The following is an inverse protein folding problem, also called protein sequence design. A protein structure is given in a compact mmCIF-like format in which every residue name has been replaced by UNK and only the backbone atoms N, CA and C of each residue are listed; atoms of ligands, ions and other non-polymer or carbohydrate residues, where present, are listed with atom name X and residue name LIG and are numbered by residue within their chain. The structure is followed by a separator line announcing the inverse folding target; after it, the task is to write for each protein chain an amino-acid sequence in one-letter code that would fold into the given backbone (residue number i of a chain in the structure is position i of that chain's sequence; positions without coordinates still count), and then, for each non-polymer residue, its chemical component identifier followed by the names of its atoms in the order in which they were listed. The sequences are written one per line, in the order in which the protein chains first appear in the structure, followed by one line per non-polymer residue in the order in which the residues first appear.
data_IF_146190914700
#
_entry.id   IF_146190914700
#
_cell.length_a   1.000
_cell.length_b   1.000
_cell.length_c   1.000
_cell.angle_alpha   90.00
_cell.angle_beta   90.00
_cell.angle_gamma   90.00
#
_symmetry.space_group_name_H-M   'P 1'
#
loop_
_entity.id
_entity.type
_entity.pdbx_description
1 polymer ?
#
# COMPACT_ATOMS: atom_id res chain seq x y z
N UNK A 1 -31.94 18.86 48.25
CA UNK A 1 -30.88 19.29 49.60
C UNK A 1 -29.64 18.32 48.85
N UNK A 2 -29.41 19.00 47.78
CA UNK A 2 -27.93 19.77 48.65
C UNK A 2 -26.73 18.64 48.31
N UNK A 3 -25.80 18.53 48.15
CA UNK A 3 -24.73 19.54 47.47
C UNK A 3 -23.69 19.65 46.15
N UNK A 4 -22.99 20.00 45.37
CA UNK A 4 -22.65 20.16 44.62
C UNK A 4 -21.31 20.74 44.71
N UNK A 5 -19.84 19.49 44.23
CA UNK A 5 -18.71 19.90 44.40
C UNK A 5 -18.15 20.14 43.15
N UNK A 6 -17.64 20.84 43.05
CA UNK A 6 -17.36 21.77 42.25
C UNK A 6 -15.31 21.43 42.49
N UNK A 7 -15.17 20.63 41.82
CA UNK A 7 -13.50 20.79 41.80
C UNK A 7 -12.62 21.55 40.46
N UNK A 8 -12.64 22.69 40.89
CA UNK A 8 -11.94 24.10 39.97
C UNK A 8 -10.55 22.89 39.65
N UNK A 9 -10.37 22.69 38.43
CA UNK A 9 -8.39 22.84 38.00
C UNK A 9 -7.72 23.87 37.82
N UNK A 10 -7.24 24.07 38.90
CA UNK A 10 -5.68 25.43 38.60
C UNK A 10 -4.67 25.18 36.95
N UNK A 11 -4.79 25.71 36.79
CA UNK A 11 -4.39 25.80 35.34
C UNK A 11 -3.20 26.80 35.70
N UNK A 12 -1.94 26.31 36.58
CA UNK A 12 -0.36 26.81 36.64
C UNK A 12 -0.06 27.32 35.46
N UNK A 13 0.11 28.26 34.56
CA UNK A 13 0.70 28.73 33.51
C UNK A 13 2.00 29.46 34.10
N UNK A 14 3.69 28.98 33.73
CA UNK A 14 4.45 29.26 34.12
C UNK A 14 5.39 29.02 32.87
N UNK A 15 5.98 29.80 32.25
CA UNK A 15 6.64 30.69 32.22
C UNK A 15 7.72 30.27 31.25
N UNK A 16 7.33 30.72 29.64
CA UNK A 16 8.76 31.55 29.31
C UNK A 16 10.09 31.74 29.35
N UNK A 17 10.46 31.55 28.68
CA UNK A 17 12.34 31.25 28.04
C UNK A 17 13.31 30.86 27.55
N UNK A 18 13.01 30.84 26.28
CA UNK A 18 14.40 31.02 25.52
C UNK A 18 15.50 29.81 25.40
N UNK A 19 15.21 29.26 24.20
CA UNK A 19 16.44 29.04 23.39
C UNK A 19 16.28 29.04 21.81
N UNK A 20 16.61 30.48 21.73
CA UNK A 20 16.83 30.75 19.88
C UNK A 20 18.21 29.73 19.48
N UNK A 21 17.97 28.67 19.14
CA UNK A 21 18.66 27.52 18.24
C UNK A 21 18.63 28.34 16.96
N UNK A 22 19.31 28.96 16.18
CA UNK A 22 19.99 29.35 14.79
C UNK A 22 20.57 28.60 14.30
N UNK A 23 20.05 27.50 13.71
CA UNK A 23 21.49 26.66 13.02
C UNK A 23 21.03 26.80 11.47
N UNK A 24 22.08 27.95 10.95
CA UNK A 24 22.44 28.30 9.53
C UNK A 24 22.95 26.67 9.10
N UNK A 25 21.31 26.29 8.00
CA UNK A 25 21.50 25.23 6.80
C UNK A 25 22.59 26.20 5.82
N UNK A 26 24.15 25.97 5.81
CA UNK A 26 24.90 26.24 4.75
C UNK A 26 24.52 25.54 3.61
N UNK A 27 24.53 26.62 2.01
CA UNK A 27 24.01 25.88 1.04
C UNK A 27 25.31 25.27 0.72
N UNK A 28 25.49 24.15 0.33
CA UNK A 28 26.32 23.76 -1.14
C UNK A 28 26.16 23.63 -2.47
N UNK A 29 26.78 24.68 -2.70
CA UNK A 29 26.77 24.58 -4.69
C UNK A 29 27.72 23.87 -4.64
N UNK A 30 27.41 23.15 -5.64
CA UNK A 30 28.42 21.56 -5.90
C UNK A 30 28.61 22.42 -7.34
N UNK A 31 29.43 23.27 -7.99
CA UNK A 31 30.11 23.16 -9.04
C UNK A 31 30.31 21.70 -9.81
N UNK A 32 29.33 21.81 -11.18
CA UNK A 32 29.47 20.83 -11.74
C UNK A 32 30.90 21.20 -13.17
N UNK A 33 32.43 20.60 -13.01
CA UNK A 33 33.40 21.08 -13.68
C UNK A 33 32.68 20.06 -14.60
N UNK A 34 33.16 20.54 -15.65
CA UNK A 34 33.14 19.94 -17.25
C UNK A 34 34.65 19.37 -17.22
N UNK A 35 34.53 17.90 -18.00
CA UNK A 35 35.29 17.07 -18.33
C UNK A 35 35.10 16.95 -19.56
N UNK A 36 35.65 17.02 -20.48
CA UNK A 36 36.00 17.12 -21.95
C UNK A 36 35.66 15.49 -22.35
N UNK A 37 35.23 15.44 -23.63
CA UNK A 37 35.34 14.23 -24.34
C UNK A 37 36.85 13.48 -24.87
N UNK A 38 36.89 12.57 -24.03
CA UNK A 38 37.96 11.89 -25.44
C UNK A 38 37.50 10.48 -26.20
N UNK A 39 37.23 11.16 -27.40
CA UNK A 39 36.63 10.00 -28.27
C UNK A 39 37.79 8.92 -28.53
N UNK A 40 37.87 7.28 -28.24
CA UNK A 40 38.52 6.64 -28.85
C UNK A 40 37.32 5.61 -29.43
N UNK A 41 37.65 5.95 -31.07
CA UNK A 41 37.18 4.82 -31.72
C UNK A 41 37.86 3.51 -32.36
N UNK A 42 37.42 2.68 -32.15
CA UNK A 42 37.68 1.41 -32.85
C UNK A 42 36.68 0.63 -32.76
N UNK A 43 36.33 0.17 -34.12
CA UNK A 43 36.13 -0.70 -34.94
C UNK A 43 35.97 -2.07 -34.68
N UNK A 44 34.35 -2.32 -35.06
CA UNK A 44 34.21 -3.65 -35.37
C UNK A 44 34.18 -5.02 -34.68
N UNK A 45 32.92 -5.56 -34.77
CA UNK A 45 32.64 -6.59 -35.38
C UNK A 45 31.44 -6.91 -35.09
N UNK A 46 30.91 -7.32 -36.38
CA UNK A 46 29.01 -7.84 -36.49
C UNK A 46 29.20 -9.05 -36.27
N UNK A 47 28.18 -9.29 -35.87
CA UNK A 47 27.47 -11.00 -36.41
C UNK A 47 27.33 -11.89 -35.27
N UNK A 48 26.37 -12.28 -35.08
CA UNK A 48 25.51 -13.55 -35.26
C UNK A 48 24.44 -13.45 -34.12
N UNK A 49 23.18 -13.72 -34.94
CA UNK A 49 22.33 -14.26 -34.22
C UNK A 49 22.72 -15.63 -33.67
N UNK A 50 21.77 -16.18 -32.43
CA UNK A 50 21.49 -17.70 -31.92
C UNK A 50 21.82 -18.22 -31.01
N UNK A 51 20.90 -18.79 -30.13
CA UNK A 51 20.70 -19.96 -29.65
C UNK A 51 21.02 -19.86 -28.46
N UNK A 52 20.88 -20.16 -27.28
CA UNK A 52 20.70 -20.62 -25.64
C UNK A 52 22.21 -21.53 -25.49
N UNK A 53 22.76 -20.45 -24.45
CA UNK A 53 23.41 -20.82 -23.81
C UNK A 53 23.58 -21.30 -22.88
N UNK A 54 23.47 -22.94 -23.35
CA UNK A 54 23.63 -24.04 -22.12
C UNK A 54 25.06 -24.10 -21.22
N UNK A 55 24.88 -23.40 -19.97
CA UNK A 55 26.53 -23.44 -19.02
C UNK A 55 26.43 -25.46 -19.03
N UNK A 56 27.98 -25.61 -18.86
CA UNK A 56 28.24 -27.13 -19.22
C UNK A 56 28.01 -27.86 -17.50
N UNK A 57 26.83 -27.14 -16.93
CA UNK A 57 26.61 -28.28 -15.87
C UNK A 57 25.14 -28.47 -16.01
N UNK A 58 24.51 -28.20 -16.93
CA UNK A 58 23.18 -29.08 -16.97
C UNK A 58 22.50 -28.46 -16.02
N UNK A 59 21.73 -27.25 -15.11
CA UNK A 59 21.24 -26.76 -14.65
C UNK A 59 20.08 -25.81 -15.12
N UNK A 60 19.01 -26.28 -15.32
CA UNK A 60 17.78 -25.31 -16.22
C UNK A 60 17.62 -24.69 -14.84
N UNK A 61 17.46 -23.38 -15.43
CA UNK A 61 17.61 -22.03 -14.34
C UNK A 61 15.90 -21.78 -15.13
N UNK A 62 15.34 -22.44 -13.85
CA UNK A 62 13.61 -22.79 -13.70
C UNK A 62 13.06 -21.33 -13.24
N UNK A 63 12.96 -20.25 -13.50
CA UNK A 63 12.41 -19.46 -13.30
C UNK A 63 11.45 -19.20 -11.90
N UNK A 64 12.53 -19.13 -11.21
CA UNK A 64 12.13 -18.94 -9.17
C UNK A 64 11.38 -17.61 -9.10
N UNK A 65 10.37 -17.53 -9.98
CA UNK A 65 9.13 -16.49 -9.85
C UNK A 65 8.27 -16.98 -8.38
N UNK A 66 8.02 -17.74 -7.71
CA UNK A 66 7.46 -18.79 -6.83
C UNK A 66 8.07 -19.12 -5.65
N UNK A 67 9.12 -19.02 -4.91
CA UNK A 67 9.54 -20.02 -4.17
C UNK A 67 10.38 -18.64 -3.04
N UNK A 68 10.34 -17.58 -3.02
CA UNK A 68 10.92 -16.50 -2.33
C UNK A 68 10.45 -16.74 -0.97
N UNK A 69 9.05 -16.90 -0.37
CA UNK A 69 7.87 -16.71 0.62
C UNK A 69 8.61 -17.81 1.41
N UNK A 70 8.82 -19.45 1.04
CA UNK A 70 9.22 -20.29 1.92
C UNK A 70 10.89 -20.27 3.06
N UNK A 71 11.29 -19.10 2.35
CA UNK A 71 12.99 -19.13 3.22
C UNK A 71 12.79 -17.73 4.13
N UNK A 72 11.64 -17.23 4.14
CA UNK A 72 11.91 -15.85 5.11
C UNK A 72 11.46 -16.54 6.60
N UNK A 73 12.01 -15.90 7.37
CA UNK A 73 11.76 -15.68 8.67
C UNK A 73 10.55 -15.28 8.68
N UNK A 74 9.10 -16.01 9.47
CA UNK A 74 8.08 -15.87 9.90
C UNK A 74 7.90 -14.94 10.66
N UNK A 75 6.58 -13.78 10.87
CA UNK A 75 6.21 -12.94 12.21
C UNK A 75 4.89 -12.98 12.07
N UNK A 76 4.55 -12.15 12.55
CA UNK A 76 3.09 -12.07 13.21
C UNK A 76 2.38 -10.93 13.14
N UNK A 77 1.17 -10.56 12.05
CA UNK A 77 0.58 -9.49 11.81
C UNK A 77 -1.01 -9.56 12.29
N UNK A 78 -1.30 -8.23 12.80
CA UNK A 78 -2.20 -8.14 13.02
C UNK A 78 -3.36 -7.19 12.93
N UNK A 79 -4.55 -6.95 12.07
CA UNK A 79 -4.88 -5.60 11.71
C UNK A 79 -6.36 -5.23 12.65
N UNK A 80 -6.81 -3.69 12.32
CA UNK A 80 -7.48 -3.32 13.45
C UNK A 80 -8.57 -3.92 12.66
N UNK A 81 -8.77 -3.99 11.75
CA UNK A 81 -10.31 -4.46 11.18
C UNK A 81 -9.78 -5.17 10.41
N UNK A 82 -11.13 -6.05 10.06
CA UNK A 82 -11.16 -7.12 8.48
C UNK A 82 -12.03 -6.94 7.83
N UNK A 83 -12.44 -6.12 8.20
CA UNK A 83 -14.30 -5.33 7.04
C UNK A 83 -14.19 -3.84 7.48
N UNK A 84 -14.79 -3.29 6.17
CA UNK A 84 -15.03 -1.77 6.15
C UNK A 84 -16.60 -1.68 5.34
N UNK A 85 -17.47 -0.76 6.32
CA UNK A 85 -18.87 -0.53 5.42
C UNK A 85 -18.50 0.67 4.92
N UNK A 86 -18.41 1.67 3.60
CA UNK A 86 -19.04 2.57 3.27
C UNK A 86 -20.46 3.24 3.22
N UNK A 87 -21.20 2.12 3.77
CA UNK A 87 -22.75 2.57 3.45
C UNK A 87 -22.73 2.99 2.19
N UNK A 88 -24.15 4.13 2.03
CA UNK A 88 -24.83 4.46 0.42
C UNK A 88 -23.48 5.18 -0.14
N UNK A 89 -23.13 4.76 -1.11
CA UNK A 89 -22.31 5.88 -2.24
C UNK A 89 -22.87 5.39 -3.57
N UNK A 90 -22.77 6.97 -4.52
CA UNK A 90 -23.51 7.01 -5.57
C UNK A 90 -22.62 6.03 -6.80
N UNK A 91 -23.52 5.92 -8.08
CA UNK A 91 -22.58 4.60 -8.73
C UNK A 91 -21.38 6.03 -9.22
N UNK A 92 -20.17 5.77 -9.81
CA UNK A 92 -19.26 6.71 -10.45
C UNK A 92 -18.17 7.12 -8.98
N UNK A 93 -18.62 7.54 -7.82
CA UNK A 93 -17.89 7.59 -6.60
C UNK A 93 -16.43 6.76 -6.98
N UNK A 94 -15.40 7.19 -6.45
CA UNK A 94 -14.25 7.06 -5.89
C UNK A 94 -14.50 7.05 -4.07
N UNK A 95 -13.95 5.75 -3.29
CA UNK A 95 -13.94 5.87 -2.33
C UNK A 95 -12.64 5.18 -1.92
N UNK A 96 -12.53 5.23 -0.62
CA UNK A 96 -11.01 5.02 -0.13
C UNK A 96 -11.77 4.43 1.77
N UNK A 97 -10.41 3.79 2.25
CA UNK A 97 -10.60 3.59 3.18
C UNK A 97 -9.21 3.08 3.63
N UNK A 98 -8.77 2.82 5.24
CA UNK A 98 -7.77 2.41 5.49
C UNK A 98 -7.88 1.24 6.54
N UNK A 99 -6.70 0.28 6.31
CA UNK A 99 -6.81 -1.41 7.59
C UNK A 99 -5.45 -1.02 7.86
N UNK A 100 -5.62 -0.67 8.90
CA UNK A 100 -4.05 -0.71 10.05
C UNK A 100 -3.16 -2.16 10.05
N UNK A 101 -2.40 -2.32 9.87
CA UNK A 101 -1.27 -3.85 9.75
C UNK A 101 -0.11 -2.76 10.80
N UNK A 102 -0.69 -3.92 11.82
CA UNK A 102 0.76 -4.28 12.69
C UNK A 102 1.35 -5.21 12.97
N UNK A 103 2.88 -5.19 13.06
CA UNK A 103 3.62 -6.23 13.44
C UNK A 103 3.78 -6.80 14.86
N UNK A 104 3.19 -7.61 14.99
CA UNK A 104 3.08 -8.00 16.90
C UNK A 104 3.96 -9.08 17.05
N UNK A 105 4.92 -9.75 15.72
CA UNK A 105 6.09 -10.76 16.03
C UNK A 105 6.76 -9.92 16.08
N UNK A 106 8.16 -10.78 16.27
CA UNK A 106 9.91 -9.86 16.54
C UNK A 106 10.40 -9.95 15.28
N UNK A 107 10.30 -10.79 14.42
CA UNK A 107 10.72 -10.68 12.91
C UNK A 107 9.91 -9.21 12.08
N UNK A 108 10.71 -9.15 11.21
CA UNK A 108 10.08 -7.63 10.72
C UNK A 108 9.09 -8.09 9.55
N UNK A 109 8.18 -7.52 9.44
CA UNK A 109 7.54 -8.55 8.02
C UNK A 109 6.56 -7.40 7.05
N UNK A 110 6.59 -8.28 6.24
CA UNK A 110 6.76 -7.99 4.06
C UNK A 110 5.40 -8.21 4.20
N UNK A 111 5.31 -7.15 3.61
CA UNK A 111 4.19 -7.12 2.61
C UNK A 111 4.29 -7.37 1.49
N UNK A 112 4.53 -8.53 0.58
CA UNK A 112 4.75 -9.13 -0.34
C UNK A 112 3.52 -8.23 -1.38
N UNK A 113 2.59 -8.68 -1.01
CA UNK A 113 1.63 -8.53 -1.92
C UNK A 113 0.27 -8.31 -1.78
N UNK A 114 -0.62 -7.05 -2.24
CA UNK A 114 -2.22 -6.72 -1.91
C UNK A 114 -2.70 -6.75 -3.29
N UNK A 115 -3.77 -7.55 -3.45
CA UNK A 115 -4.80 -7.36 -4.55
C UNK A 115 -6.21 -7.25 -4.41
N UNK A 116 -7.13 -6.30 -5.17
CA UNK A 116 -8.31 -6.92 -4.90
C UNK A 116 -8.81 -7.62 -5.65
N UNK A 117 -10.30 -8.49 -5.26
CA UNK A 117 -10.99 -8.92 -6.48
C UNK A 117 -11.29 -8.92 -7.48
N UNK A 118 -11.02 -7.30 -7.57
CA UNK A 118 -11.28 -6.96 -9.10
C UNK A 118 -10.28 -5.92 -9.40
N UNK A 119 -10.42 -5.63 -10.25
CA UNK A 119 -9.59 -4.23 -11.00
C UNK A 119 -9.97 -2.51 -10.52
N UNK A 120 -11.37 -2.94 -9.83
CA UNK A 120 -12.54 -1.33 -9.14
C UNK A 120 -11.43 -1.10 -8.14
N UNK A 121 -10.90 -2.69 -7.54
CA UNK A 121 -10.77 -2.16 -5.98
C UNK A 121 -8.65 -2.27 -6.25
N UNK A 122 -8.60 -1.20 -5.48
CA UNK A 122 -6.99 -1.27 -5.36
C UNK A 122 -6.50 -0.63 -4.14
N UNK A 123 -5.48 -1.54 -3.44
CA UNK A 123 -4.99 -1.49 -2.77
C UNK A 123 -3.39 -0.49 -2.90
N UNK A 124 -3.20 0.42 -1.96
CA UNK A 124 -1.64 0.49 -1.75
C UNK A 124 -1.47 0.54 -0.53
N UNK A 125 -0.03 -0.25 -0.68
CA UNK A 125 0.40 -0.68 0.97
C UNK A 125 2.10 -0.98 0.60
N UNK A 126 2.56 -0.65 2.06
CA UNK A 126 3.90 -0.23 2.40
C UNK A 126 4.74 -1.50 1.86
N UNK A 127 5.77 -1.00 1.03
CA UNK A 127 6.33 -1.94 0.54
C UNK A 127 8.26 -2.48 1.07
N UNK A 128 8.27 -1.20 2.59
CA UNK A 128 9.14 -1.55 3.32
C UNK A 128 8.99 -2.48 4.55
N UNK A 129 9.96 -3.09 4.47
CA UNK A 129 9.57 -4.06 6.11
C UNK A 129 9.33 -3.26 7.40
N UNK A 130 8.43 -3.92 7.95
CA UNK A 130 7.74 -3.49 9.16
C UNK A 130 7.95 -3.62 10.30
N UNK A 131 8.94 -3.19 11.01
CA UNK A 131 9.47 -3.29 12.07
C UNK A 131 8.70 -3.79 13.65
N UNK A 132 9.44 -4.50 14.36
CA UNK A 132 8.84 -5.57 15.54
C UNK A 132 7.38 -4.02 16.04
N UNK A 133 6.45 -4.65 16.69
CA UNK A 133 5.64 -3.35 17.21
C UNK A 133 5.22 -1.94 16.48
N UNK A 134 5.65 -1.81 15.24
CA UNK A 134 5.25 -1.09 14.37
C UNK A 134 4.30 -1.03 13.61
N UNK A 135 3.53 0.08 13.53
CA UNK A 135 2.13 0.01 12.22
C UNK A 135 2.32 0.87 11.52
N UNK A 136 1.71 0.27 10.10
CA UNK A 136 1.08 0.82 8.81
C UNK A 136 0.17 0.50 8.23
N UNK A 137 -0.15 1.44 7.59
CA UNK A 137 -1.61 2.09 6.83
C UNK A 137 -1.56 1.11 5.19
N UNK A 138 -2.86 0.39 4.80
CA UNK A 138 -2.88 -0.05 4.08
C UNK A 138 -3.97 0.73 3.39
N UNK A 139 -4.14 1.43 2.54
CA UNK A 139 -5.00 2.37 1.75
C UNK A 139 -5.71 1.54 0.62
N UNK A 140 -7.31 1.12 0.65
CA UNK A 140 -8.03 0.63 -0.53
C UNK A 140 -8.58 1.48 -1.16
N UNK A 141 -8.55 1.87 -1.97
CA UNK A 141 -9.55 2.37 -3.34
C UNK A 141 -10.53 1.51 -3.78
N UNK A 142 -11.61 2.08 -3.87
CA UNK A 142 -13.13 1.53 -4.58
C UNK A 142 -13.87 2.24 -5.62
N UNK A 143 -13.87 2.02 -6.78
CA UNK A 143 -14.24 2.45 -8.17
C UNK A 143 -15.99 1.90 -8.13
N UNK A 144 -17.05 2.56 -7.98
CA UNK A 144 -17.79 2.18 -8.35
C UNK A 144 -18.44 2.47 -9.58
N UNK A 145 -17.84 2.61 -10.50
CA UNK A 145 -18.40 2.99 -12.00
C UNK A 145 -18.84 1.51 -12.27
N UNK A 146 -19.83 1.81 -13.14
CA UNK A 146 -20.64 0.51 -13.28
C UNK A 146 -21.14 -0.55 -12.43
N UNK A 147 -21.27 -0.25 -11.39
CA UNK A 147 -21.48 -1.15 -10.05
C UNK A 147 -23.09 -0.47 -9.49
N UNK A 148 -24.01 -1.13 -9.05
CA UNK A 148 -25.49 -0.95 -8.56
C UNK A 148 -25.31 -2.08 -6.89
N UNK A 149 -26.25 -1.70 -6.65
CA UNK A 149 -26.79 -1.72 -5.24
C UNK A 149 -25.54 -2.50 -4.64
N UNK A 150 -25.58 -3.76 -3.80
CA UNK A 150 -24.54 -3.98 -2.92
C UNK A 150 -23.52 -4.78 -3.10
N UNK A 151 -22.55 -3.99 -2.77
CA UNK A 151 -21.76 -4.60 -3.10
C UNK A 151 -20.72 -4.80 -2.14
N UNK A 152 -20.05 -6.02 -1.90
CA UNK A 152 -18.93 -7.18 -1.26
C UNK A 152 -17.37 -7.55 -2.43
N UNK A 153 -16.14 -6.69 -1.39
CA UNK A 153 -15.13 -6.73 -2.21
C UNK A 153 -14.27 -7.37 -1.36
N UNK A 154 -12.91 -7.72 -2.03
CA UNK A 154 -12.08 -8.31 -0.80
C UNK A 154 -10.51 -8.09 -1.33
N UNK A 155 -9.45 -8.00 -0.88
CA UNK A 155 -8.68 -7.78 -0.57
C UNK A 155 -7.68 -8.53 -0.38
N UNK A 156 -6.51 -9.21 -0.80
CA UNK A 156 -5.84 -10.70 -0.57
C UNK A 156 -4.44 -10.20 -0.26
N UNK A 157 -4.53 -10.18 1.41
CA UNK A 157 -2.36 -9.70 1.64
C UNK A 157 -1.77 -11.10 1.56
N UNK A 158 -0.40 -10.62 1.04
CA UNK A 158 0.30 -11.70 1.08
C UNK A 158 1.57 -11.52 1.79
N UNK A 159 1.91 -11.80 2.88
CA UNK A 159 2.76 -11.54 3.57
C UNK A 159 3.65 -12.69 4.38
N UNK A 160 4.84 -12.47 4.87
CA UNK A 160 5.76 -13.49 5.58
C UNK A 160 4.80 -13.89 7.08
N UNK A 161 3.74 -14.46 6.58
CA UNK A 161 3.47 -14.54 8.17
C UNK A 161 2.72 -16.02 8.28
N UNK A 162 1.90 -16.61 9.11
CA UNK A 162 0.70 -17.79 9.31
C UNK A 162 -0.45 -17.15 9.49
N UNK A 163 -1.09 -17.54 8.70
CA UNK A 163 -0.95 -17.87 7.44
C UNK A 163 -0.58 -17.18 6.51
N UNK A 164 0.04 -17.46 5.35
CA UNK A 164 1.06 -16.54 4.13
C UNK A 164 -0.17 -15.71 4.32
N UNK A 165 -2.22 -16.11 3.33
CA UNK A 165 -2.49 -14.95 3.27
C UNK A 165 -3.63 -14.64 4.05
N UNK A 166 -3.89 -13.18 3.90
CA UNK A 166 -5.15 -12.36 5.20
C UNK A 166 -5.97 -11.81 3.93
N UNK A 167 -7.00 -11.95 4.38
CA UNK A 167 -8.11 -11.04 3.49
C UNK A 167 -8.90 -10.52 4.50
N UNK A 168 -9.26 -9.06 3.39
CA UNK A 168 -10.52 -8.11 4.16
C UNK A 168 -11.42 -7.55 3.19
N UNK A 169 -12.51 -7.36 3.84
CA UNK A 169 -13.29 -6.90 2.66
C UNK A 169 -14.02 -5.75 3.30
N UNK A 170 -14.37 -5.19 1.82
CA UNK A 170 -14.94 -3.89 1.66
C UNK A 170 -16.68 -3.96 1.47
N UNK A 171 -16.99 -3.14 1.88
CA UNK A 171 -18.96 -3.29 1.17
C UNK A 171 -19.31 -1.72 1.12
N UNK A 172 -20.09 -1.65 -0.13
CA UNK A 172 -20.50 -0.82 -0.73
C UNK A 172 -21.92 -1.12 -0.65
N UNK A 173 -23.62 0.34 -1.04
CA UNK A 173 -23.80 0.13 -0.93
C UNK A 173 -24.26 1.29 -2.35
N UNK A 174 -23.95 0.69 -3.64
CA UNK A 174 -23.91 1.77 -4.59
C UNK A 174 -25.39 2.11 -5.60
N UNK A 175 -25.80 3.23 -5.28
CA UNK A 175 -27.05 4.24 -5.65
C UNK A 175 -26.80 3.89 -6.75
N UNK A 176 -27.19 3.85 -8.21
CA UNK A 176 -27.30 3.83 -9.61
C UNK A 176 -28.69 4.88 -9.74
N UNK A 177 -28.52 5.91 -10.66
CA UNK A 177 -29.58 6.26 -10.93
C UNK A 177 -30.47 5.42 -11.85
N UNK A 178 -31.73 5.64 -11.73
CA UNK A 178 -33.01 4.44 -12.51
C UNK A 178 -32.51 4.81 -13.67
N UNK A 179 -32.35 3.85 -14.90
CA UNK A 179 -32.57 4.35 -15.92
C UNK A 179 -33.89 3.98 -16.34
N UNK A 180 -34.66 4.87 -16.55
CA UNK A 180 -35.98 4.91 -17.50
C UNK A 180 -35.93 4.05 -18.69
N UNK A 181 -36.62 3.32 -17.78
CA UNK A 181 -37.00 2.31 -19.02
C UNK A 181 -38.54 2.52 -19.63
N UNK A 182 -38.32 3.56 -19.68
CA UNK A 182 -39.39 4.14 -20.42
C UNK A 182 -38.80 3.66 -21.97
N UNK A 183 -40.60 2.90 -22.06
CA UNK A 183 -40.79 2.53 -23.75
C UNK A 183 -39.71 1.77 -24.77
N UNK A 184 -40.36 0.19 -24.91
CA UNK A 184 -40.77 -0.45 -26.22
C UNK A 184 -42.15 -1.05 -25.78
N UNK A 185 -43.45 -0.24 -25.80
CA UNK A 185 -44.76 -0.89 -25.96
C UNK A 185 -45.43 0.23 -26.64
N UNK A 186 -45.47 -0.54 -27.92
CA UNK A 186 -46.37 0.31 -29.07
C UNK A 186 -45.47 -0.22 -30.36
N UNK A 187 -46.08 -1.37 -31.11
CA UNK A 187 -46.81 -1.23 -32.18
C UNK A 187 -46.67 -2.70 -32.83
#
# INVERSE_FOLDING_TARGET
MSNGLKVGILIVVAGALGFLGYSQFKKGSNDIESRPAESTTLSGIENSASAGGIDANGTSIKSETGKLSETRTKTTMMLDKKEHEFGKIKQGDQVECTFKVTNSGKEPLILEEAHGSCGCTVPDYPKDPIPAGESRDIKVKFNSAGKKGKQSKTVTITANTEPIQTVVTIHADVDAPETDSKDKSSH
#
